data_IF_728644833893
#
_entry.id   IF_728644833893
#
_cell.length_a   1.000
_cell.length_b   1.000
_cell.length_c   1.000
_cell.angle_alpha   90.00
_cell.angle_beta   90.00
_cell.angle_gamma   90.00
#
_symmetry.space_group_name_H-M   'P 1'
#
loop_
_entity.id
_entity.type
_entity.pdbx_description
1 polymer ?
#
# COMPACT_ATOMS: atom_id res chain seq x y z
N UNK A 1 10.26 1.52 3.26
CA UNK A 1 9.27 1.70 2.50
C UNK A 1 7.99 2.18 3.38
N UNK A 2 6.76 2.66 2.70
CA UNK A 2 5.49 2.83 3.72
C UNK A 2 4.30 1.62 3.23
N UNK A 3 3.20 1.94 4.27
CA UNK A 3 2.30 0.78 3.64
C UNK A 3 1.09 1.66 3.48
N UNK A 4 0.06 1.02 2.54
CA UNK A 4 -1.27 1.68 1.74
C UNK A 4 -2.12 1.80 3.14
N UNK A 5 -2.11 1.36 3.81
CA UNK A 5 -2.84 0.85 4.99
C UNK A 5 -2.13 0.34 6.31
N UNK A 6 -2.45 1.00 7.32
CA UNK A 6 -2.57 0.15 8.91
C UNK A 6 -3.94 -0.02 10.04
N UNK A 7 -4.48 -1.31 10.24
CA UNK A 7 -5.13 -1.90 11.05
C UNK A 7 -4.76 -0.96 11.88
N UNK A 8 -5.63 -0.94 13.23
CA UNK A 8 -5.29 -0.88 14.59
C UNK A 8 -5.40 -1.83 15.47
N UNK A 9 -6.06 -3.12 14.76
CA UNK A 9 -5.95 -4.64 15.16
C UNK A 9 -4.25 -5.41 14.63
N UNK A 10 -3.61 -5.09 13.88
CA UNK A 10 -1.85 -4.85 13.43
C UNK A 10 -1.49 -5.40 12.41
N UNK A 11 -2.39 -5.74 11.24
CA UNK A 11 -2.16 -5.72 9.85
C UNK A 11 -1.83 -4.76 8.97
N UNK A 12 -0.77 -4.94 8.30
CA UNK A 12 -0.32 -3.87 7.68
C UNK A 12 -0.66 -4.27 6.18
N UNK A 13 -1.21 -3.01 4.97
CA UNK A 13 -1.97 -3.70 3.57
C UNK A 13 -0.77 -3.08 2.66
N UNK A 14 -0.60 -3.70 1.94
CA UNK A 14 0.48 -2.84 0.52
C UNK A 14 -0.47 -3.50 -0.84
N UNK A 15 -0.44 -2.67 -1.57
CA UNK A 15 -0.76 -3.08 -3.07
C UNK A 15 0.52 -2.86 -4.10
N UNK A 16 0.35 -3.96 -5.03
CA UNK A 16 1.45 -3.91 -6.12
C UNK A 16 1.24 -4.03 -7.31
N UNK A 17 1.72 -3.39 -8.21
CA UNK A 17 1.49 -3.60 -9.86
C UNK A 17 2.48 -4.64 -10.31
N UNK A 18 3.66 -4.03 -10.08
CA UNK A 18 5.46 -4.69 -10.80
C UNK A 18 5.88 -5.87 -9.45
N UNK A 19 5.27 -5.52 -8.05
CA UNK A 19 5.89 -6.06 -7.14
C UNK A 19 6.98 -6.05 -6.33
N UNK A 20 7.73 -4.20 -6.70
CA UNK A 20 8.57 -4.09 -6.81
C UNK A 20 8.75 -3.65 -4.83
N UNK A 21 8.13 -2.71 -4.76
CA UNK A 21 7.72 -2.21 -3.48
C UNK A 21 7.53 -3.36 -2.04
N UNK A 22 6.93 -4.67 -2.78
CA UNK A 22 6.60 -5.67 -1.79
C UNK A 22 8.01 -7.04 -1.72
N UNK A 23 8.16 -6.94 -2.37
CA UNK A 23 9.77 -7.91 -2.83
C UNK A 23 10.22 -7.65 -1.64
N UNK A 24 10.90 -6.26 -1.19
CA UNK A 24 11.85 -6.38 -0.64
C UNK A 24 11.38 -6.45 0.89
N UNK A 25 10.19 -6.02 1.41
CA UNK A 25 9.75 -6.32 2.16
C UNK A 25 9.37 -7.65 2.88
N UNK A 26 9.43 -8.65 1.97
CA UNK A 26 8.75 -9.84 2.28
C UNK A 26 10.27 -10.41 2.26
N UNK A 27 11.10 -10.23 1.38
CA UNK A 27 12.64 -11.49 0.88
C UNK A 27 14.03 -10.66 0.79
N UNK A 28 14.84 -11.01 1.03
CA UNK A 28 16.21 -10.25 0.76
C UNK A 28 17.33 -9.07 1.63
N UNK A 29 15.95 -8.00 2.07
CA UNK A 29 16.27 -7.19 3.21
C UNK A 29 16.66 -8.27 4.41
N UNK A 30 17.93 -7.15 5.17
CA UNK A 30 17.92 -8.01 6.50
C UNK A 30 16.97 -7.08 7.41
N UNK A 31 16.71 -5.83 7.22
CA UNK A 31 16.17 -4.71 7.92
C UNK A 31 15.12 -3.91 7.02
N UNK A 32 14.09 -3.72 7.65
CA UNK A 32 12.99 -3.21 7.02
C UNK A 32 12.45 -2.02 7.53
N UNK A 33 12.22 -0.92 7.66
CA UNK A 33 11.20 0.33 7.62
C UNK A 33 10.19 0.54 7.34
N UNK A 34 8.94 0.65 8.17
CA UNK A 34 7.83 1.00 7.25
C UNK A 34 7.38 2.70 8.10
N UNK A 35 7.45 3.23 6.81
CA UNK A 35 7.22 5.12 7.29
C UNK A 35 6.01 5.19 7.17
N UNK A 36 5.36 5.86 7.73
CA UNK A 36 3.91 6.43 7.87
C UNK A 36 3.00 7.03 8.38
N UNK A 37 2.58 8.17 7.86
CA UNK A 37 1.48 8.93 8.53
C UNK A 37 0.37 8.55 9.09
N UNK A 38 -0.35 9.16 10.19
CA UNK A 38 -1.49 8.71 11.15
C UNK A 38 -2.55 8.73 9.72
N UNK A 39 -2.57 9.21 9.04
CA UNK A 39 -3.90 9.43 7.97
C UNK A 39 -3.67 8.08 7.23
N UNK A 40 -2.84 7.08 7.49
CA UNK A 40 -3.17 5.71 7.22
C UNK A 40 -3.47 4.61 8.03
N UNK A 41 -3.85 4.88 9.16
CA UNK A 41 -4.61 3.87 10.38
C UNK A 41 -5.87 4.16 10.19
N UNK A 42 -6.10 2.73 10.22
CA UNK A 42 -7.58 2.32 9.61
C UNK A 42 -8.27 0.93 11.39
N UNK A 43 -9.32 1.41 11.55
CA UNK A 43 -10.12 0.43 12.83
C UNK A 43 -9.92 -0.71 12.61
N UNK A 44 -9.73 -1.17 11.33
CA UNK A 44 -9.64 -2.91 10.90
C UNK A 44 -9.20 -3.28 9.80
N UNK A 45 -8.96 -4.50 9.51
CA UNK A 45 -8.24 -5.34 8.34
C UNK A 45 -9.30 -4.55 6.96
N UNK A 46 -10.21 -4.77 7.34
CA UNK A 46 -11.57 -4.88 6.36
C UNK A 46 -11.34 -3.30 5.55
N UNK A 47 -11.42 -2.49 6.60
CA UNK A 47 -11.22 -0.85 6.22
C UNK A 47 -10.04 -0.09 5.98
N UNK A 48 -9.11 -0.99 6.03
CA UNK A 48 -7.48 -1.32 5.96
C UNK A 48 -7.35 -1.51 4.29
N UNK A 49 -7.97 -2.86 3.62
CA UNK A 49 -8.13 -3.34 2.05
C UNK A 49 -8.86 -2.23 1.68
N UNK A 50 -9.73 -1.45 2.17
CA UNK A 50 -10.84 -0.80 1.56
C UNK A 50 -9.84 0.38 1.23
N UNK A 51 -9.33 0.80 2.18
CA UNK A 51 -8.24 2.24 1.93
C UNK A 51 -7.64 2.02 0.97
N UNK A 52 -6.76 0.97 1.17
CA UNK A 52 -5.53 0.49 0.18
C UNK A 52 -5.82 0.60 -1.18
N UNK A 53 -7.45 -0.32 -1.27
CA UNK A 53 -7.77 -0.02 -2.87
C UNK A 53 -8.43 1.13 -3.80
N UNK A 54 -9.16 1.31 -2.34
CA UNK A 54 -10.17 2.71 -3.09
C UNK A 54 -9.60 4.25 -2.85
N UNK A 55 -8.93 4.09 -2.08
CA UNK A 55 -8.12 5.75 -1.38
C UNK A 55 -6.36 5.64 -2.61
N UNK A 56 -5.60 4.77 -1.73
CA UNK A 56 -4.68 5.03 -1.86
C UNK A 56 -3.86 4.39 -3.58
N UNK A 57 -4.61 3.57 -4.07
CA UNK A 57 -3.92 2.87 -5.39
C UNK A 57 -4.71 3.93 -6.56
N UNK A 58 -5.97 4.37 -6.28
CA UNK A 58 -6.04 5.35 -6.96
C UNK A 58 -5.90 6.56 -7.24
N UNK A 59 -5.38 7.60 -5.90
CA UNK A 59 -4.22 8.52 -5.91
C UNK A 59 -3.37 8.22 -6.52
N UNK A 60 -2.13 7.06 -6.11
CA UNK A 60 -0.73 6.72 -6.55
C UNK A 60 -1.16 6.69 -8.29
N UNK A 61 -2.23 5.98 -9.03
CA UNK A 61 -2.62 5.80 -9.91
C UNK A 61 -2.18 7.12 -10.81
N UNK A 62 -3.09 8.71 -10.51
CA UNK A 62 -3.77 9.76 -10.63
C UNK A 62 -2.23 10.70 -10.86
N UNK A 63 -1.16 10.57 -9.57
CA UNK A 63 -0.19 10.86 -9.75
C UNK A 63 0.87 10.52 -10.94
N UNK A 64 0.62 8.95 -11.20
CA UNK A 64 1.71 8.19 -11.91
C UNK A 64 0.82 8.44 -13.57
N UNK A 65 0.09 9.21 -14.24
CA UNK A 65 -1.31 9.34 -14.76
C UNK A 65 -0.13 9.59 -16.52
N UNK A 66 1.07 10.22 -16.28
CA UNK A 66 1.85 10.17 -17.53
C UNK A 66 2.04 9.06 -17.96
N UNK A 67 2.25 7.91 -16.51
CA UNK A 67 2.53 6.62 -17.34
C UNK A 67 1.75 5.14 -17.51
N UNK A 68 0.32 5.49 -16.46
CA UNK A 68 -0.36 4.80 -16.75
C UNK A 68 -2.16 5.34 -17.14
N UNK A 69 -2.63 4.65 -17.96
CA UNK A 69 -4.00 4.89 -18.49
C UNK A 69 -5.13 4.24 -18.12
N UNK A 70 -4.44 3.67 -17.00
CA UNK A 70 -5.98 2.83 -16.50
C UNK A 70 -6.97 3.71 -15.96
N UNK A 71 -8.54 3.07 -15.50
CA UNK A 71 -8.93 4.40 -15.50
C UNK A 71 -9.47 5.42 -13.73
N UNK A 72 -8.80 4.32 -13.25
CA UNK A 72 -8.29 5.27 -11.54
C UNK A 72 -7.32 6.32 -12.09
N UNK A 73 -6.37 6.71 -13.19
CA UNK A 73 -5.70 7.84 -13.34
C UNK A 73 -6.08 8.88 -14.42
N UNK A 74 -7.43 8.35 -15.07
CA UNK A 74 -7.93 9.49 -15.77
C UNK A 74 -9.71 9.92 -15.14
N UNK A 75 -10.32 9.02 -14.80
CA UNK A 75 -11.57 9.45 -14.59
C UNK A 75 -12.08 9.82 -13.28
N UNK A 76 -11.06 9.77 -12.55
CA UNK A 76 -10.95 10.68 -11.19
C UNK A 76 -12.09 10.31 -9.82
N UNK A 77 -12.71 9.48 -9.50
CA UNK A 77 -13.80 9.13 -9.02
C UNK A 77 -13.85 7.98 -8.29
N UNK A 78 -13.48 6.54 -8.22
CA UNK A 78 -13.19 5.67 -7.91
C UNK A 78 -12.46 4.88 -7.64
N UNK A 79 -11.64 3.41 -7.80
CA UNK A 79 -11.82 2.30 -8.11
C UNK A 79 -12.68 1.72 -8.94
N UNK A 80 -12.42 1.22 -10.38
CA UNK A 80 -13.45 0.66 -11.00
C UNK A 80 -13.61 -0.85 -11.00
N UNK A 81 -12.60 -1.25 -10.44
CA UNK A 81 -12.01 -2.84 -10.44
C UNK A 81 -11.61 -3.67 -11.86
N UNK A 82 -11.08 -2.62 -12.54
CA UNK A 82 -10.45 -2.02 -14.13
C UNK A 82 -9.57 -4.05 -14.37
N UNK A 83 -9.85 -4.34 -15.26
CA UNK A 83 -9.19 -5.31 -16.27
C UNK A 83 -7.93 -4.66 -17.26
N UNK A 84 -7.66 -3.47 -16.54
CA UNK A 84 -6.65 -2.74 -17.57
C UNK A 84 -5.13 -3.24 -17.31
N UNK A 85 -4.41 -3.42 -18.65
CA UNK A 85 -2.99 -4.00 -18.67
C UNK A 85 -2.09 -2.65 -17.90
N UNK A 86 -2.59 -1.70 -17.55
CA UNK A 86 -1.70 -0.79 -17.09
C UNK A 86 -2.25 -0.84 -15.80
N UNK A 87 -2.95 -1.54 -15.15
CA UNK A 87 -3.52 -1.38 -13.67
C UNK A 87 -2.51 -1.48 -12.73
N UNK A 88 -2.05 -0.72 -11.68
CA UNK A 88 -0.58 -0.85 -10.43
C UNK A 88 -1.60 -1.54 -9.09
N UNK A 89 -2.32 -2.20 -9.40
CA UNK A 89 -3.14 -2.89 -7.50
C UNK A 89 -3.29 -4.29 -8.11
N UNK A 90 -2.22 -4.81 -9.14
CA UNK A 90 -2.23 -6.77 -9.47
C UNK A 90 -1.69 -7.27 -7.91
N UNK A 91 -1.23 -7.07 -7.14
CA UNK A 91 -1.21 -7.91 -5.94
C UNK A 91 -1.66 -6.92 -4.63
N UNK A 92 -2.08 -7.68 -3.87
CA UNK A 92 -2.29 -7.24 -2.09
C UNK A 92 -1.56 -8.38 -1.37
N UNK A 93 -0.63 -6.86 -0.75
CA UNK A 93 -0.34 -8.07 0.68
C UNK A 93 -0.82 -7.88 1.96
N UNK A 94 -0.86 -8.70 2.50
CA UNK A 94 -0.94 -8.08 4.71
C UNK A 94 -0.14 -9.07 4.92
N UNK A 95 0.43 -8.21 5.85
CA UNK A 95 1.69 -8.43 6.81
C UNK A 95 0.95 -8.67 8.13
N UNK A 96 0.96 -10.06 8.39
CA UNK A 96 0.90 -10.33 10.02
C UNK A 96 1.52 -10.31 10.98
N UNK A 97 2.95 -10.15 10.90
CA UNK A 97 4.48 -10.62 11.77
C UNK A 97 5.38 -10.57 10.55
N UNK A 98 6.68 -10.36 11.59
CA UNK A 98 8.23 -10.14 10.94
C UNK A 98 8.15 -11.38 10.28
N UNK A 99 9.38 -11.31 9.20
CA UNK A 99 9.68 -12.15 8.05
C UNK A 99 10.47 -12.95 9.45
N UNK A 100 10.51 -14.21 9.06
CA UNK A 100 11.60 -15.20 9.98
C UNK A 100 12.88 -14.97 9.68
N UNK A 101 13.23 -14.90 8.31
CA UNK A 101 14.77 -14.13 8.28
C UNK A 101 15.45 -12.57 8.22
N UNK A 102 14.63 -12.16 8.31
CA UNK A 102 14.84 -10.48 8.74
C UNK A 102 15.26 -10.45 10.43
N UNK A 103 16.56 -9.59 10.79
CA UNK A 103 16.78 -9.01 11.56
C UNK A 103 15.47 -8.09 12.48
N UNK A 104 15.40 -7.04 11.42
CA UNK A 104 14.69 -6.22 11.96
C UNK A 104 13.39 -5.72 11.00
N UNK A 105 12.32 -5.31 11.19
CA UNK A 105 10.83 -4.61 10.88
C UNK A 105 10.23 -4.30 11.66
N UNK A 106 10.22 -3.03 11.42
CA UNK A 106 9.48 -1.92 12.56
C UNK A 106 8.49 -1.06 11.55
N UNK A 107 7.89 -0.20 12.58
CA UNK A 107 6.72 0.47 11.80
C UNK A 107 7.03 1.77 12.79
N UNK A 108 7.23 2.88 11.69
CA UNK A 108 6.93 4.56 12.61
C UNK A 108 6.61 5.06 12.50
N UNK A 109 5.77 5.37 13.30
CA UNK A 109 4.40 6.49 12.88
C UNK A 109 5.16 7.62 13.17
N UNK A 110 4.32 8.21 12.32
CA UNK A 110 5.01 10.27 12.10
C UNK A 110 3.83 11.15 12.52
N UNK A 111 3.44 11.45 13.46
CA UNK A 111 2.08 12.49 13.81
C UNK A 111 1.49 13.35 13.35
N UNK A 112 1.29 13.37 11.98
CA UNK A 112 1.46 13.95 10.53
C UNK A 112 0.65 13.11 9.50
N UNK A 113 -0.57 14.06 8.79
CA UNK A 113 -0.88 12.99 7.52
C UNK A 113 -0.29 13.25 6.48
N UNK A 114 0.59 12.10 6.00
CA UNK A 114 1.71 12.04 4.93
C UNK A 114 1.38 11.08 3.82
N UNK A 115 1.79 11.42 2.48
CA UNK A 115 1.44 10.82 1.56
C UNK A 115 0.03 10.51 1.30
N UNK A 116 -0.78 9.67 0.85
CA UNK A 116 -1.87 9.24 0.53
C UNK A 116 -2.26 7.47 0.76
#
# INVERSE_FOLDING_TARGET
TSVNALSQTGEMVNIDGTGNRVAASLFGSQEVFFVLGINKITPDLASAIYRARNVAAPLNSKKNKKSSLNPCATLDEKCYDCGSPDRICNALTIYYKKMRNMQTMEIIIINESLGF
#
